data_IF_219986229745
#
_entry.id   IF_219986229745
#
_cell.length_a   1.000
_cell.length_b   1.000
_cell.length_c   1.000
_cell.angle_alpha   90.00
_cell.angle_beta   90.00
_cell.angle_gamma   90.00
#
_symmetry.space_group_name_H-M   'P 1'
#
loop_
_entity.id
_entity.type
_entity.pdbx_description
1 polymer ?
#
# COMPACT_ATOMS: atom_id res chain seq x y z
N UNK A 1 -5.55 -7.13 -25.98
CA UNK A 1 -6.32 -6.20 -25.86
C UNK A 1 -6.80 -5.58 -24.83
N UNK A 2 -7.01 -5.67 -24.18
CA UNK A 2 -7.88 -4.74 -22.86
C UNK A 2 -7.24 -4.33 -21.79
N UNK A 3 -7.40 -2.99 -21.20
CA UNK A 3 -8.04 -1.89 -21.75
C UNK A 3 -7.37 -0.33 -21.26
N UNK A 4 -7.42 0.41 -22.03
CA UNK A 4 -6.42 1.85 -21.25
C UNK A 4 -7.65 2.59 -20.99
N UNK A 5 -8.37 1.72 -19.90
CA UNK A 5 -9.09 3.06 -18.93
C UNK A 5 -8.09 4.19 -18.42
N UNK A 6 -8.79 5.21 -18.67
CA UNK A 6 -8.18 5.69 -17.65
C UNK A 6 -7.77 5.60 -16.52
N UNK A 7 -6.36 5.90 -15.80
CA UNK A 7 -6.03 5.86 -14.67
C UNK A 7 -6.76 5.72 -13.52
N UNK A 8 -7.82 6.41 -13.45
CA UNK A 8 -8.70 6.72 -12.36
C UNK A 8 -9.64 5.40 -12.47
N UNK A 9 -10.16 4.98 -13.76
CA UNK A 9 -11.45 3.89 -14.19
C UNK A 9 -10.74 2.09 -13.42
N UNK A 10 -9.51 2.43 -13.81
CA UNK A 10 -8.33 1.23 -13.39
C UNK A 10 -8.26 0.96 -12.01
N UNK A 11 -8.01 1.89 -11.15
CA UNK A 11 -7.93 2.14 -9.44
C UNK A 11 -8.99 2.29 -9.38
N UNK A 12 -10.23 2.28 -9.39
CA UNK A 12 -11.64 2.36 -8.86
C UNK A 12 -12.03 0.70 -9.53
N UNK A 13 -11.60 -0.12 -10.06
CA UNK A 13 -11.86 -1.54 -10.56
C UNK A 13 -11.23 -1.97 -9.44
N UNK A 14 -9.79 -2.07 -9.51
CA UNK A 14 -8.67 -2.24 -8.10
C UNK A 14 -9.17 -2.44 -6.62
N UNK A 15 -9.70 -1.34 -6.45
CA UNK A 15 -10.27 -0.70 -4.94
C UNK A 15 -11.75 -1.60 -5.14
N UNK A 16 -12.63 -1.96 -5.94
CA UNK A 16 -14.01 -2.48 -5.76
C UNK A 16 -13.17 -3.78 -5.45
N UNK A 17 -12.88 -4.25 -6.29
CA UNK A 17 -12.04 -5.85 -6.29
C UNK A 17 -11.22 -6.06 -4.62
N UNK A 18 -11.24 -5.13 -3.52
CA UNK A 18 -10.69 -5.27 -2.39
C UNK A 18 -11.48 -4.58 -1.14
N UNK A 19 -12.30 -3.81 -1.79
CA UNK A 19 -13.51 -3.37 -1.23
C UNK A 19 -14.75 -4.10 -0.74
N UNK A 20 -14.86 -5.47 -1.51
CA UNK A 20 -15.57 -6.65 -1.14
C UNK A 20 -15.13 -7.41 0.10
N UNK A 21 -14.27 -7.70 0.04
CA UNK A 21 -13.57 -9.05 1.49
C UNK A 21 -13.22 -7.77 2.36
N UNK A 22 -12.86 -6.65 2.72
CA UNK A 22 -12.21 -5.60 3.38
C UNK A 22 -13.82 -4.87 4.45
N UNK A 23 -15.52 -4.96 3.15
CA UNK A 23 -16.35 -4.67 4.34
C UNK A 23 -17.06 -6.66 4.74
N UNK A 24 -17.09 -7.34 3.81
CA UNK A 24 -17.03 -8.64 4.53
C UNK A 24 -16.47 -9.02 5.55
N UNK A 25 -15.49 -8.90 5.67
CA UNK A 25 -15.33 -9.23 7.08
C UNK A 25 -15.56 -8.61 8.42
N UNK A 26 -15.62 -7.03 7.86
CA UNK A 26 -15.88 -6.24 9.03
C UNK A 26 -17.54 -6.48 9.16
N UNK A 27 -18.09 -6.77 8.49
CA UNK A 27 -19.82 -6.75 8.87
C UNK A 27 -20.08 -8.33 9.46
N UNK A 28 -19.17 -9.44 8.93
CA UNK A 28 -19.52 -10.53 9.59
C UNK A 28 -18.85 -10.52 11.41
N UNK A 29 -18.20 -9.63 11.82
CA UNK A 29 -17.27 -9.28 12.66
C UNK A 29 -18.25 -8.65 13.53
N UNK A 30 -18.92 -7.57 12.89
CA UNK A 30 -20.18 -6.51 13.46
C UNK A 30 -21.30 -7.59 14.08
N UNK A 31 -21.50 -8.35 13.06
CA UNK A 31 -22.62 -8.81 13.76
C UNK A 31 -22.39 -10.30 14.52
N UNK A 32 -21.08 -10.85 14.72
CA UNK A 32 -20.38 -11.51 15.52
C UNK A 32 -20.44 -10.61 16.95
N UNK A 33 -20.18 -9.94 17.10
CA UNK A 33 -19.86 -9.46 18.42
C UNK A 33 -20.87 -8.28 19.24
N UNK A 34 -21.57 -8.35 18.16
CA UNK A 34 -23.18 -7.20 19.00
C UNK A 34 -23.85 -8.28 19.49
N UNK A 35 -23.95 -9.65 19.59
CA UNK A 35 -24.41 -10.44 20.72
C UNK A 35 -23.47 -10.49 21.77
N UNK A 36 -22.49 -10.60 21.72
CA UNK A 36 -21.88 -10.52 22.89
C UNK A 36 -21.12 -9.30 23.83
N UNK A 37 -21.56 -8.23 23.25
CA UNK A 37 -21.86 -7.08 23.94
C UNK A 37 -23.19 -7.18 24.78
N UNK A 38 -23.95 -7.48 24.00
CA UNK A 38 -25.67 -7.25 24.65
C UNK A 38 -25.68 -8.72 25.56
N UNK A 39 -24.76 -9.65 25.63
CA UNK A 39 -25.23 -10.51 26.59
C UNK A 39 -25.12 -10.69 28.14
N UNK A 40 -26.38 -10.66 28.92
CA UNK A 40 -26.58 -10.57 30.58
C UNK A 40 -26.43 -11.91 30.37
N UNK A 41 -26.01 -12.32 31.79
CA UNK A 41 -25.58 -13.27 32.39
C UNK A 41 -24.45 -13.86 33.15
N UNK A 42 -24.38 -15.13 33.57
CA UNK A 42 -23.05 -15.04 34.36
C UNK A 42 -21.58 -15.21 33.50
N UNK A 43 -20.63 -14.25 33.93
CA UNK A 43 -19.64 -14.03 32.86
C UNK A 43 -20.13 -13.03 31.97
N UNK A 44 -21.09 -12.36 31.99
CA UNK A 44 -21.12 -11.21 30.98
C UNK A 44 -20.36 -10.51 31.07
N UNK A 45 -19.57 -9.86 32.57
CA UNK A 45 -18.40 -9.18 32.44
C UNK A 45 -17.33 -9.03 31.27
N UNK A 46 -16.60 -10.18 31.46
CA UNK A 46 -15.92 -10.76 30.32
C UNK A 46 -16.50 -10.74 28.95
N UNK A 47 -17.70 -11.17 29.05
CA UNK A 47 -17.81 -11.45 27.32
C UNK A 47 -18.03 -9.68 27.02
N UNK A 48 -18.45 -9.13 27.59
CA UNK A 48 -18.66 -7.27 26.93
C UNK A 48 -17.46 -6.95 27.11
N UNK A 49 -16.37 -7.03 28.22
CA UNK A 49 -15.04 -6.51 28.06
C UNK A 49 -14.29 -7.02 26.52
N UNK A 50 -14.51 -8.25 26.38
CA UNK A 50 -14.05 -9.34 24.91
C UNK A 50 -14.61 -8.47 23.86
N UNK A 51 -15.86 -8.20 23.80
CA UNK A 51 -16.93 -7.55 22.27
C UNK A 51 -16.45 -6.22 22.60
N UNK A 52 -16.31 -5.60 23.48
CA UNK A 52 -15.88 -4.07 23.35
C UNK A 52 -14.23 -4.01 22.70
N UNK A 53 -13.62 -4.26 23.54
CA UNK A 53 -11.69 -4.41 23.09
C UNK A 53 -11.88 -4.90 21.12
N UNK A 54 -12.83 -5.76 20.75
CA UNK A 54 -12.26 -6.71 19.87
C UNK A 54 -13.68 -5.72 19.09
N UNK A 55 -14.33 -5.13 19.16
CA UNK A 55 -14.91 -4.21 18.04
C UNK A 55 -14.20 -2.72 18.08
N UNK A 56 -13.75 -2.28 18.95
CA UNK A 56 -12.74 -1.20 19.06
C UNK A 56 -11.77 -1.54 18.10
N UNK A 57 -10.90 -2.45 18.42
CA UNK A 57 -10.17 -3.23 17.94
C UNK A 57 -10.37 -2.88 16.20
N UNK A 58 -11.16 -3.71 15.61
CA UNK A 58 -11.48 -4.15 14.54
C UNK A 58 -11.63 -2.78 13.72
N UNK A 59 -12.80 -1.69 14.35
CA UNK A 59 -12.87 -0.76 13.97
C UNK A 59 -11.52 0.74 13.70
N UNK A 60 -10.74 0.26 14.52
CA UNK A 60 -9.28 0.55 14.64
C UNK A 60 -8.22 -0.03 13.20
N UNK A 61 -8.43 -1.67 13.85
CA UNK A 61 -7.43 -2.15 12.79
C UNK A 61 -7.98 -1.95 11.28
N UNK A 62 -9.08 -1.59 10.99
CA UNK A 62 -9.36 -1.54 9.56
C UNK A 62 -8.74 0.45 8.75
N UNK A 63 -9.82 1.08 9.83
CA UNK A 63 -9.14 2.15 9.22
C UNK A 63 -7.49 2.66 9.28
N UNK A 64 -6.72 2.02 10.56
CA UNK A 64 -5.69 1.88 10.49
C UNK A 64 -4.68 1.39 9.80
N UNK A 65 -5.32 0.48 9.47
CA UNK A 65 -4.94 -0.63 8.32
C UNK A 65 -4.93 0.15 7.09
N UNK A 66 -6.38 0.84 6.76
CA UNK A 66 -6.46 1.71 5.23
C UNK A 66 -5.45 2.32 5.22
N UNK A 67 -4.90 3.22 6.31
CA UNK A 67 -4.29 4.45 6.60
C UNK A 67 -2.68 4.08 6.78
N UNK A 68 -2.26 3.08 7.07
CA UNK A 68 -0.99 2.46 7.56
C UNK A 68 -0.86 1.67 5.91
N UNK A 69 -1.24 0.98 5.36
CA UNK A 69 -0.79 0.13 3.97
C UNK A 69 -0.01 1.32 2.84
N UNK A 70 -1.13 2.43 2.60
CA UNK A 70 -0.36 3.32 1.96
C UNK A 70 0.67 3.58 1.88
N UNK A 71 0.74 4.67 3.37
CA UNK A 71 1.79 5.31 4.52
C UNK A 71 3.30 4.19 4.74
N UNK A 72 3.17 2.84 5.07
CA UNK A 72 4.02 2.18 4.84
C UNK A 72 4.53 1.87 3.58
N UNK A 73 4.00 1.95 2.22
CA UNK A 73 4.17 1.81 1.07
C UNK A 73 4.81 2.79 0.46
N UNK A 74 4.68 4.52 0.73
CA UNK A 74 5.55 4.66 0.85
C UNK A 74 6.45 5.40 1.34
N UNK A 75 6.68 4.94 2.81
CA UNK A 75 7.74 4.95 3.74
C UNK A 75 9.04 3.39 3.45
N UNK A 76 8.57 2.59 2.94
CA UNK A 76 9.36 1.48 2.57
C UNK A 76 9.59 1.91 1.55
N UNK A 77 9.01 2.60 0.03
CA UNK A 77 9.33 2.86 -1.20
C UNK A 77 10.50 4.17 -1.24
N UNK A 78 10.64 5.16 -0.07
CA UNK A 78 11.31 6.34 0.44
C UNK A 78 12.63 5.62 0.67
N UNK A 79 12.73 5.04 1.32
CA UNK A 79 13.39 4.20 2.05
C UNK A 79 14.79 3.44 1.17
N UNK A 80 14.04 2.31 0.43
CA UNK A 80 14.63 1.44 -0.65
C UNK A 80 15.22 2.55 -1.43
N UNK A 81 14.86 3.77 -2.09
CA UNK A 81 15.22 5.13 -3.05
C UNK A 81 16.64 5.26 -2.37
N UNK A 82 16.09 6.07 -0.89
CA UNK A 82 17.61 6.19 -0.22
C UNK A 82 18.78 4.92 0.02
N UNK A 83 18.31 3.91 0.31
CA UNK A 83 19.47 2.87 -0.20
C UNK A 83 19.74 2.80 -1.24
N UNK A 84 19.21 2.99 -2.33
CA UNK A 84 19.66 2.66 -3.61
C UNK A 84 20.54 4.14 -4.01
N UNK A 85 20.17 5.25 -3.29
CA UNK A 85 21.07 6.30 -3.66
C UNK A 85 22.65 6.21 -2.99
N UNK A 86 22.21 5.10 -1.67
CA UNK A 86 23.80 5.13 -0.90
C UNK A 86 24.62 4.71 -1.73
N UNK A 87 24.04 3.03 -2.75
CA UNK A 87 24.60 1.98 -2.78
C UNK A 87 25.02 2.74 -4.62
N UNK A 88 24.38 3.43 -4.98
CA UNK A 88 25.11 4.13 -6.62
C UNK A 88 26.39 5.26 -6.39
N UNK A 89 26.59 5.13 -5.69
CA UNK A 89 28.21 6.10 -5.76
C UNK A 89 29.36 5.14 -6.25
N UNK A 90 29.36 4.59 -6.95
CA UNK A 90 30.80 4.32 -7.96
C UNK A 90 30.71 5.62 -9.23
N UNK A 91 31.57 6.41 -8.73
CA UNK A 91 31.57 7.16 -9.79
C UNK A 91 32.40 6.70 -11.19
N UNK A 92 31.77 6.21 -12.54
CA UNK A 92 32.08 6.18 -13.73
C UNK A 92 32.78 7.29 -14.24
N UNK A 93 34.40 7.39 -14.52
CA UNK A 93 35.22 8.23 -14.83
C UNK A 93 35.24 8.01 -16.63
N UNK A 94 34.36 7.78 -17.34
CA UNK A 94 34.63 7.96 -18.56
C UNK A 94 34.03 9.33 -19.46
N UNK A 95 34.55 10.51 -19.43
CA UNK A 95 34.12 11.84 -19.44
C UNK A 95 33.89 11.22 -21.51
N UNK A 96 32.97 11.84 -22.11
CA UNK A 96 32.80 12.14 -23.65
C UNK A 96 34.04 12.60 -24.12
N UNK A 97 34.82 11.99 -24.61
CA UNK A 97 36.03 12.20 -25.47
C UNK A 97 35.35 13.16 -26.51
N UNK A 98 34.97 14.70 -26.85
CA UNK A 98 35.01 15.30 -27.80
C UNK A 98 36.63 15.60 -28.37
N UNK A 99 37.08 15.00 -29.11
CA UNK A 99 38.27 15.94 -29.17
C UNK A 99 37.73 15.78 -31.01
N UNK A 100 37.48 17.42 -31.36
CA UNK A 100 37.55 18.34 -32.43
C UNK A 100 38.45 18.06 -33.92
N UNK A 101 38.29 18.71 -34.76
CA UNK A 101 38.25 18.30 -36.66
C UNK A 101 39.74 18.44 -37.01
N UNK A 102 39.81 17.58 -38.12
CA UNK A 102 40.36 18.03 -39.33
C UNK A 102 40.17 16.87 -40.48
N UNK A 103 40.20 17.72 -41.85
CA UNK A 103 40.42 17.64 -43.32
C UNK A 103 39.95 16.40 -43.88
N UNK A 104 39.20 16.32 -44.94
CA UNK A 104 39.01 15.98 -45.98
C UNK A 104 39.68 15.47 -46.67
N UNK A 105 40.08 14.62 -47.91
CA UNK A 105 38.89 14.31 -49.44
C UNK A 105 38.69 13.49 -49.70
N UNK A 106 37.48 12.78 -50.63
CA UNK A 106 37.69 12.38 -52.08
C UNK A 106 38.29 10.88 -52.46
N UNK A 107 37.89 10.48 -52.81
CA UNK A 107 38.13 8.93 -54.24
C UNK A 107 36.65 8.06 -53.65
N UNK A 108 36.03 7.90 -55.02
CA UNK A 108 36.42 7.49 -56.30
C UNK A 108 34.87 6.31 -56.75
#
# INVERSE_FOLDING_TARGET
>A
ETERKGPVAAAVEACRLRLRPILMTAFAFILGTVPLVIATGPGAEMRQALGTAVCFGMIGATLFGLFLTPVFYVVIRNLLIWIAKKRGKSPDNTTPDKHDPHATPSHA
#
